data_IF_336094254130
#
_entry.id   IF_336094254130
#
_cell.length_a   1.000
_cell.length_b   1.000
_cell.length_c   1.000
_cell.angle_alpha   90.00
_cell.angle_beta   90.00
_cell.angle_gamma   90.00
#
_symmetry.space_group_name_H-M   'P 1'
#
loop_
_entity.id
_entity.type
_entity.pdbx_description
1 polymer ?
#
# COMPACT_ATOMS: atom_id res chain seq x y z
N UNK A 1 23.74 -0.06 -27.02
CA UNK A 1 22.06 -0.42 -26.73
C UNK A 1 21.54 -0.45 -25.83
N UNK A 2 20.60 0.82 -25.81
CA UNK A 2 19.65 1.10 -24.59
C UNK A 2 18.67 0.03 -24.31
N UNK A 3 18.32 -0.63 -23.26
CA UNK A 3 17.58 -1.96 -23.09
C UNK A 3 16.24 -1.37 -23.21
N UNK A 4 15.22 -1.91 -23.55
CA UNK A 4 13.37 -1.07 -23.67
C UNK A 4 13.09 -1.68 -22.20
N UNK A 5 13.59 -2.66 -21.14
CA UNK A 5 12.74 -2.95 -20.27
C UNK A 5 13.94 -2.50 -19.34
N UNK A 6 12.75 -2.32 -18.40
CA UNK A 6 13.66 -2.12 -16.54
C UNK A 6 13.29 -2.99 -15.70
N UNK A 7 13.81 -2.97 -14.52
CA UNK A 7 13.66 -3.47 -13.12
C UNK A 7 13.67 -2.69 -12.17
N UNK A 8 12.22 -2.12 -11.88
CA UNK A 8 12.56 -1.26 -10.89
C UNK A 8 12.44 -1.93 -9.51
N UNK A 9 13.17 -1.87 -8.33
CA UNK A 9 12.66 -2.57 -7.24
C UNK A 9 12.97 -1.87 -6.10
N UNK A 10 11.61 -1.62 -4.57
CA UNK A 10 11.40 -1.24 -4.02
C UNK A 10 11.61 -2.02 -2.39
N UNK A 11 12.47 -1.49 -1.86
CA UNK A 11 13.35 -2.37 -0.26
C UNK A 11 11.84 -1.78 0.39
N UNK A 12 11.18 -2.28 0.84
CA UNK A 12 10.41 -2.31 2.62
C UNK A 12 10.47 -2.87 3.36
N UNK A 13 11.79 -3.15 3.75
CA UNK A 13 12.07 -3.76 4.67
C UNK A 13 11.85 -5.22 4.63
N UNK A 14 11.56 -5.82 5.20
CA UNK A 14 11.03 -7.67 5.43
C UNK A 14 10.69 -7.42 3.87
N UNK A 15 10.67 -7.08 2.85
CA UNK A 15 10.01 -7.46 1.58
C UNK A 15 10.62 -6.15 0.59
N UNK A 16 10.63 -7.00 -0.74
CA UNK A 16 11.25 -5.99 -1.41
C UNK A 16 9.83 -6.36 -2.90
N UNK A 17 9.55 -4.77 -3.36
CA UNK A 17 8.65 -4.86 -4.11
C UNK A 17 9.24 -4.81 -5.90
N UNK A 18 9.11 -6.04 -6.36
CA UNK A 18 9.79 -5.57 -8.21
C UNK A 18 8.91 -5.58 -9.11
N UNK A 19 9.07 -4.83 -9.90
CA UNK A 19 8.37 -4.32 -11.18
C UNK A 19 8.77 -4.28 -12.61
N UNK A 20 9.05 -5.41 -13.08
CA UNK A 20 9.35 -5.26 -14.35
C UNK A 20 8.27 -5.41 -15.75
N UNK A 21 9.31 -4.01 -16.50
CA UNK A 21 8.49 -2.90 -17.26
C UNK A 21 9.28 -2.73 -18.95
N UNK A 22 8.26 -2.82 -19.65
CA UNK A 22 9.36 -1.86 -20.82
C UNK A 22 9.08 -0.26 -20.73
N UNK A 23 10.04 0.35 -20.97
CA UNK A 23 10.32 1.91 -20.47
C UNK A 23 9.59 2.77 -21.58
N UNK A 24 8.73 2.16 -22.58
CA UNK A 24 7.72 3.24 -23.38
C UNK A 24 8.46 3.73 -24.54
N UNK A 25 9.66 3.47 -24.49
CA UNK A 25 10.93 4.19 -25.42
C UNK A 25 11.05 3.79 -26.82
N UNK A 26 10.28 3.79 -27.41
CA UNK A 26 10.85 3.03 -29.19
C UNK A 26 12.03 3.28 -29.34
N UNK A 27 12.39 2.21 -30.24
CA UNK A 27 13.33 2.07 -31.00
C UNK A 27 14.62 0.83 -30.92
N UNK A 28 14.03 0.21 -30.26
CA UNK A 28 14.95 -1.08 -29.95
C UNK A 28 14.80 -2.26 -31.60
N UNK A 29 15.62 -2.30 -32.41
CA UNK A 29 15.66 -3.26 -33.57
C UNK A 29 15.59 -4.56 -33.25
N UNK A 30 14.52 -5.24 -33.84
CA UNK A 30 13.85 -6.07 -33.75
C UNK A 30 12.52 -6.66 -32.95
N UNK A 31 12.27 -5.85 -32.18
CA UNK A 31 11.00 -6.06 -31.41
C UNK A 31 9.77 -5.98 -32.68
N UNK A 32 8.83 -6.65 -32.37
CA UNK A 32 7.58 -7.02 -33.29
C UNK A 32 6.82 -6.67 -31.69
N UNK A 33 6.07 -5.27 -32.37
CA UNK A 33 4.92 -5.02 -31.11
C UNK A 33 3.77 -5.78 -31.22
N UNK A 34 2.87 -6.13 -30.54
CA UNK A 34 1.57 -6.00 -30.59
C UNK A 34 0.94 -4.84 -31.33
N UNK A 35 -0.01 -4.73 -31.93
CA UNK A 35 -1.12 -3.89 -32.51
C UNK A 35 -1.29 -3.21 -31.04
N UNK A 36 -1.57 -1.68 -30.55
CA UNK A 36 -1.77 -0.91 -29.66
C UNK A 36 -3.45 -1.02 -29.59
N UNK A 37 -3.93 -1.45 -28.95
CA UNK A 37 -5.16 -1.36 -28.38
C UNK A 37 -5.46 -0.34 -27.73
N UNK A 38 -6.34 0.77 -28.39
CA UNK A 38 -6.83 1.69 -27.69
C UNK A 38 -7.38 1.79 -26.28
N UNK A 39 -7.42 2.07 -25.22
CA UNK A 39 -7.19 1.61 -23.92
C UNK A 39 -8.75 1.79 -23.32
N UNK A 40 -10.31 1.32 -23.05
CA UNK A 40 -11.19 1.64 -22.66
C UNK A 40 -10.95 2.32 -21.58
N UNK A 41 -12.17 3.37 -21.27
CA UNK A 41 -12.29 3.67 -19.91
C UNK A 41 -12.31 3.04 -18.55
N UNK A 42 -12.87 1.64 -19.08
CA UNK A 42 -12.56 0.92 -17.62
C UNK A 42 -11.08 -0.11 -17.31
N UNK A 43 -10.42 -0.07 -18.84
CA UNK A 43 -9.08 -0.51 -18.58
C UNK A 43 -8.33 0.71 -17.74
N UNK A 44 -8.62 2.03 -18.18
CA UNK A 44 -7.19 3.17 -17.43
C UNK A 44 -8.07 2.99 -16.03
N UNK A 45 -9.42 3.34 -15.44
CA UNK A 45 -9.77 3.06 -14.22
C UNK A 45 -9.05 2.00 -13.67
N UNK A 46 -9.48 0.49 -14.30
CA UNK A 46 -8.54 -0.49 -13.71
C UNK A 46 -7.10 -0.56 -13.10
N UNK A 47 -6.56 0.23 -14.33
CA UNK A 47 -4.83 0.15 -14.22
C UNK A 47 -4.64 1.64 -13.31
N UNK A 48 -5.08 2.52 -13.04
CA UNK A 48 -4.86 3.61 -11.84
C UNK A 48 -5.63 3.28 -10.34
N UNK A 49 -6.28 1.97 -10.56
CA UNK A 49 -6.84 1.68 -9.01
C UNK A 49 -5.39 0.84 -8.82
N UNK A 50 -5.14 -0.31 -9.98
CA UNK A 50 -3.98 -0.78 -9.10
C UNK A 50 -2.03 0.08 -8.90
N UNK A 51 -1.96 0.81 -9.36
CA UNK A 51 -1.09 1.34 -9.56
C UNK A 51 -1.28 2.33 -8.04
N UNK A 52 -2.36 3.02 -7.56
CA UNK A 52 -2.84 3.64 -6.26
C UNK A 52 -2.75 2.64 -5.51
N UNK A 53 -3.55 1.55 -5.37
CA UNK A 53 -3.07 0.23 -4.40
C UNK A 53 -1.57 0.08 -4.03
N UNK A 54 -0.62 -0.39 -4.91
CA UNK A 54 0.95 -0.38 -5.17
C UNK A 54 1.75 0.88 -4.51
N UNK A 55 1.30 1.85 -4.69
CA UNK A 55 2.24 3.53 -4.17
C UNK A 55 1.39 3.23 -2.87
N UNK A 56 0.07 2.94 -2.16
CA UNK A 56 -0.20 2.91 -1.06
C UNK A 56 0.61 2.06 -0.26
N UNK A 57 0.54 0.68 -0.76
CA UNK A 57 1.14 -0.38 -0.02
C UNK A 57 2.54 -0.27 0.37
N UNK A 58 3.45 0.63 -0.39
CA UNK A 58 4.77 1.22 -0.22
C UNK A 58 4.46 1.97 0.78
N UNK A 59 3.89 2.70 0.81
CA UNK A 59 3.66 4.08 1.82
C UNK A 59 3.54 3.71 3.12
N UNK A 60 2.43 2.87 3.05
CA UNK A 60 2.22 2.09 4.47
C UNK A 60 3.55 1.16 5.24
N UNK A 61 3.97 0.30 4.08
CA UNK A 61 5.33 -0.37 4.91
C UNK A 61 6.61 0.55 5.19
N UNK A 62 6.62 1.69 4.61
CA UNK A 62 7.70 2.93 4.96
C UNK A 62 7.51 3.24 5.79
N UNK A 63 5.89 3.55 6.64
CA UNK A 63 5.74 4.45 7.66
C UNK A 63 5.19 4.39 8.43
N UNK A 64 4.52 2.70 8.70
CA UNK A 64 3.92 2.41 9.89
C UNK A 64 4.30 1.15 9.84
N UNK A 65 4.25 0.47 11.33
CA UNK A 65 4.52 -0.88 12.05
C UNK A 65 3.76 -1.39 12.37
N UNK A 66 4.14 -2.97 12.45
CA UNK A 66 2.89 -3.29 13.97
C UNK A 66 3.09 -3.10 14.96
N UNK A 67 1.77 -3.05 15.40
CA UNK A 67 2.12 -2.04 16.88
C UNK A 67 0.27 -0.34 16.60
N UNK A 68 0.67 -0.35 15.71
CA UNK A 68 0.30 0.78 14.95
C UNK A 68 -1.46 1.05 14.77
N UNK A 69 -2.24 2.35 15.10
CA UNK A 69 -3.94 2.16 15.50
C UNK A 69 -4.12 2.38 14.07
N UNK A 70 -5.16 1.03 13.76
CA UNK A 70 -6.71 1.15 12.77
C UNK A 70 -7.54 1.46 13.63
N UNK A 71 -8.21 2.93 12.97
CA UNK A 71 -9.08 3.38 13.85
C UNK A 71 -10.53 3.56 13.13
N UNK A 72 -11.21 3.62 13.30
CA UNK A 72 -12.54 3.88 12.80
C UNK A 72 -13.24 4.63 13.33
N UNK A 73 -13.39 6.02 12.99
CA UNK A 73 -14.27 7.39 13.38
C UNK A 73 -15.75 7.13 13.02
N UNK A 74 -16.63 7.33 13.62
CA UNK A 74 -17.66 7.07 13.37
C UNK A 74 -18.64 8.48 14.01
N UNK A 75 -19.89 8.92 13.77
CA UNK A 75 -20.81 10.00 13.89
C UNK A 75 -22.01 9.09 14.99
N UNK A 76 -22.14 10.26 15.68
CA UNK A 76 -23.43 9.67 16.55
C UNK A 76 -25.00 8.84 16.06
N UNK A 77 -25.42 7.90 16.35
CA UNK A 77 -26.57 7.51 15.56
C UNK A 77 -27.39 8.46 14.45
N UNK A 78 -27.60 9.91 15.69
CA UNK A 78 -28.92 10.39 15.07
C UNK A 78 -28.45 11.96 14.40
N UNK A 79 -26.90 12.06 14.40
CA UNK A 79 -26.23 13.32 13.47
C UNK A 79 -25.52 12.56 12.32
N UNK A 80 -26.49 13.01 11.38
CA UNK A 80 -25.66 13.27 9.89
C UNK A 80 -25.07 13.77 9.65
N UNK A 81 -23.82 13.93 9.34
CA UNK A 81 -23.50 15.27 8.80
C UNK A 81 -23.03 15.03 7.60
N UNK A 82 -23.17 16.27 6.87
CA UNK A 82 -22.43 16.11 5.57
C UNK A 82 -21.57 15.96 5.13
N UNK A 83 -20.88 15.75 3.81
CA UNK A 83 -19.15 15.37 2.94
C UNK A 83 -18.37 16.84 3.80
N UNK A 84 -19.15 17.70 3.34
CA UNK A 84 -18.39 19.02 3.68
C UNK A 84 -18.38 19.57 5.29
N UNK A 85 -19.58 18.93 5.94
CA UNK A 85 -19.13 19.46 7.56
C UNK A 85 -17.83 18.14 7.99
N UNK A 86 -18.10 16.89 7.60
CA UNK A 86 -17.02 15.95 7.72
C UNK A 86 -15.69 15.85 7.75
N UNK A 87 -15.63 16.94 6.49
CA UNK A 87 -14.03 17.45 5.71
C UNK A 87 -13.67 18.47 7.22
N UNK A 88 -14.39 19.13 7.67
CA UNK A 88 -14.25 20.37 8.42
C UNK A 88 -14.05 19.64 9.71
N UNK A 89 -14.59 18.68 9.97
CA UNK A 89 -14.27 17.57 11.03
C UNK A 89 -12.71 17.16 11.20
N UNK A 90 -12.49 16.48 10.38
CA UNK A 90 -11.79 16.38 9.87
C UNK A 90 -10.21 16.86 10.02
N UNK A 91 -10.25 17.96 9.15
CA UNK A 91 -9.15 19.54 9.26
C UNK A 91 -8.71 19.72 11.05
N UNK A 92 -10.07 19.87 11.87
CA UNK A 92 -10.00 20.63 12.86
C UNK A 92 -9.19 19.28 13.79
N UNK A 93 -9.42 17.76 13.66
CA UNK A 93 -9.30 17.06 14.23
C UNK A 93 -7.48 16.75 14.43
N UNK A 94 -7.27 16.50 13.31
CA UNK A 94 -6.05 16.51 12.84
C UNK A 94 -4.52 17.55 13.36
N UNK A 95 -5.63 18.79 13.38
CA UNK A 95 -5.11 20.04 13.86
C UNK A 95 -4.53 19.49 15.62
N UNK A 96 -5.55 19.06 15.85
CA UNK A 96 -5.82 19.04 17.76
C UNK A 96 -4.85 17.67 17.66
N UNK A 97 -4.61 16.50 17.02
CA UNK A 97 -3.78 15.51 17.28
C UNK A 97 -2.61 15.95 17.13
N UNK A 98 -1.97 16.86 15.83
CA UNK A 98 -0.78 17.38 15.37
C UNK A 98 -0.54 18.08 17.07
N UNK A 99 -1.09 19.02 17.41
CA UNK A 99 -0.99 19.84 18.48
C UNK A 99 -0.30 18.91 19.88
N UNK A 100 -1.11 17.91 20.07
CA UNK A 100 -1.17 17.01 21.09
C UNK A 100 0.22 16.31 21.13
N UNK A 101 0.18 15.52 19.63
CA UNK A 101 1.97 14.93 19.63
C UNK A 101 2.97 15.93 19.92
N UNK A 102 3.32 17.25 19.28
CA UNK A 102 4.00 18.05 19.58
C UNK A 102 4.37 18.52 20.82
N UNK A 103 3.28 18.24 21.68
CA UNK A 103 3.46 18.71 23.16
C UNK A 103 4.06 17.33 24.11
N UNK A 104 4.02 15.92 23.33
CA UNK A 104 4.96 14.89 23.98
C UNK A 104 6.02 14.94 23.32
N UNK A 105 6.43 15.47 22.00
CA UNK A 105 7.49 15.69 21.82
C UNK A 105 7.50 14.72 20.19
N UNK A 106 6.38 14.25 20.00
CA UNK A 106 5.90 13.07 19.01
C UNK A 106 5.79 13.58 17.81
N UNK A 107 5.48 12.84 16.18
CA UNK A 107 5.83 13.23 15.00
C UNK A 107 4.45 12.69 14.97
N UNK A 108 3.42 13.40 14.20
CA UNK A 108 2.19 12.65 14.02
C UNK A 108 2.59 12.07 12.46
N UNK A 109 2.04 10.68 12.57
CA UNK A 109 2.08 10.31 10.78
C UNK A 109 0.47 9.59 10.73
N UNK A 110 -0.10 10.01 9.80
CA UNK A 110 -1.75 8.92 9.36
C UNK A 110 -1.63 9.12 8.05
N UNK A 111 -2.65 8.29 7.81
CA UNK A 111 -3.56 7.57 6.16
C UNK A 111 -5.10 8.21 6.81
N UNK A 112 -6.23 8.94 6.51
CA UNK A 112 -7.20 8.42 6.56
C UNK A 112 -7.86 9.13 4.99
N UNK A 113 -9.16 7.95 5.29
CA UNK A 113 -10.24 7.97 4.27
C UNK A 113 -11.50 7.49 4.82
N UNK A 114 -12.45 8.96 4.45
CA UNK A 114 -13.65 8.86 4.62
C UNK A 114 -14.55 7.68 3.96
N UNK A 115 -15.80 7.23 4.21
CA UNK A 115 -16.33 6.07 3.05
C UNK A 115 -18.14 6.20 3.87
N UNK A 116 -18.82 6.64 2.90
CA UNK A 116 -20.33 6.20 2.99
C UNK A 116 -21.03 4.95 3.13
N UNK A 117 -21.51 4.46 4.19
CA UNK A 117 -21.95 3.03 4.16
C UNK A 117 -23.20 2.84 3.59
N UNK A 118 -23.68 1.87 3.35
CA UNK A 118 -24.85 1.61 2.88
C UNK A 118 -26.05 1.96 3.01
N UNK A 119 -25.95 2.26 4.64
CA UNK A 119 -27.68 3.51 5.38
C UNK A 119 -26.91 4.84 5.24
N UNK A 120 -26.25 5.09 4.09
CA UNK A 120 -25.48 6.86 3.95
C UNK A 120 -24.87 7.39 5.34
N UNK A 121 -24.95 6.24 6.19
CA UNK A 121 -23.62 6.87 7.05
C UNK A 121 -22.17 6.86 7.03
N UNK A 122 -21.40 7.63 7.30
CA UNK A 122 -20.62 8.70 6.99
C UNK A 122 -19.70 8.15 7.92
N UNK A 123 -18.63 7.13 7.66
CA UNK A 123 -17.33 6.95 8.75
C UNK A 123 -16.09 6.94 8.34
N UNK A 124 -15.24 7.53 8.94
CA UNK A 124 -13.89 7.78 8.24
C UNK A 124 -12.61 6.66 9.42
N UNK A 125 -12.00 6.07 8.10
CA UNK A 125 -11.34 5.03 8.56
C UNK A 125 -9.67 5.95 8.64
N UNK A 126 -8.65 5.78 9.71
CA UNK A 126 -7.59 6.30 10.05
C UNK A 126 -6.46 5.45 10.18
N UNK A 127 -5.48 5.24 9.25
CA UNK A 127 -4.36 5.03 10.15
C UNK A 127 -3.49 5.83 10.75
N UNK A 128 -3.39 5.58 12.14
CA UNK A 128 -2.15 6.87 12.87
C UNK A 128 -0.72 6.10 13.54
N UNK A 129 0.25 6.65 13.46
CA UNK A 129 1.21 6.26 14.02
C UNK A 129 1.01 6.13 15.97
N UNK A 130 1.43 4.68 16.35
CA UNK A 130 0.76 4.60 17.84
C UNK A 130 2.09 5.20 18.28
N UNK A 131 2.17 6.25 19.55
CA UNK A 131 2.71 6.25 20.44
C UNK A 131 2.13 6.62 21.69
N UNK A 132 3.20 6.22 22.80
CA UNK A 132 2.63 6.50 24.34
C UNK A 132 3.94 6.27 25.07
N UNK A 133 3.58 7.24 26.24
CA UNK A 133 4.24 7.49 27.43
C UNK A 133 3.98 7.10 28.38
N UNK A 134 4.64 7.67 29.64
CA UNK A 134 3.60 7.49 31.52
C UNK A 134 2.72 8.15 31.56
N UNK A 135 2.33 8.85 30.74
CA UNK A 135 0.79 10.10 31.18
C UNK A 135 0.06 9.72 30.06
N UNK A 136 0.27 9.12 28.74
CA UNK A 136 -0.71 9.49 27.41
C UNK A 136 -0.65 8.51 26.77
N UNK A 137 -1.14 8.04 25.51
CA UNK A 137 -1.28 7.25 24.55
C UNK A 137 -1.96 7.73 23.56
N UNK A 138 -1.50 7.35 22.13
CA UNK A 138 -2.48 7.55 20.85
C UNK A 138 -3.89 7.42 21.42
N UNK A 139 -4.30 6.13 21.51
CA UNK A 139 -5.75 5.99 22.12
C UNK A 139 -6.72 6.97 22.75
N UNK A 140 -5.97 7.00 23.88
CA UNK A 140 -6.45 8.45 24.96
C UNK A 140 -6.29 9.92 24.30
N UNK A 141 -6.06 9.99 23.50
CA UNK A 141 -5.88 11.33 22.36
C UNK A 141 -7.12 11.38 21.78
N UNK A 142 -7.17 10.15 20.61
CA UNK A 142 -8.11 10.19 19.92
C UNK A 142 -9.60 9.93 20.43
N UNK A 143 -9.75 9.68 21.54
CA UNK A 143 -10.84 9.37 22.13
C UNK A 143 -11.62 10.60 23.20
N UNK A 144 -10.22 11.19 23.54
CA UNK A 144 -10.58 12.60 23.93
C UNK A 144 -10.99 13.68 22.89
N UNK A 145 -10.35 13.74 21.83
CA UNK A 145 -10.47 14.94 20.68
C UNK A 145 -11.32 14.87 19.74
N UNK A 146 -11.54 13.07 19.54
CA UNK A 146 -12.95 12.57 18.86
C UNK A 146 -14.33 12.77 19.66
N UNK A 147 -14.97 14.10 19.35
CA UNK A 147 -16.58 13.95 20.14
C UNK A 147 -17.58 14.23 19.66
N UNK A 148 -17.66 13.71 18.29
CA UNK A 148 -18.77 13.45 17.51
C UNK A 148 -19.24 11.69 17.46
N UNK A 149 -18.69 10.99 18.06
CA UNK A 149 -19.02 9.82 18.19
C UNK A 149 -17.58 8.79 19.09
N UNK A 150 -18.44 7.60 18.80
CA UNK A 150 -16.95 6.47 19.59
C UNK A 150 -16.25 5.81 18.31
N UNK A 151 -14.80 6.50 18.73
CA UNK A 151 -14.07 5.51 17.85
C UNK A 151 -13.45 4.16 17.97
N UNK A 152 -13.78 3.44 17.59
CA UNK A 152 -13.67 1.97 17.38
C UNK A 152 -12.03 2.02 16.80
N UNK A 153 -10.95 1.43 17.54
CA UNK A 153 -9.63 1.27 17.60
C UNK A 153 -9.36 -0.50 16.93
N UNK A 154 -8.34 -0.62 16.36
CA UNK A 154 -7.62 -1.98 16.30
C UNK A 154 -6.17 -1.71 16.13
N UNK A 155 -5.74 -2.58 16.80
CA UNK A 155 -3.96 -2.52 16.50
C UNK A 155 -3.91 -3.03 15.05
N UNK A 156 -3.04 -2.57 14.45
CA UNK A 156 -2.12 -3.37 13.08
C UNK A 156 -1.35 -4.37 13.81
N UNK A 157 -1.63 -5.64 13.28
CA UNK A 157 -0.99 -6.71 13.25
C UNK A 157 0.02 -7.32 11.94
N UNK A 158 -0.63 -6.90 10.93
CA UNK A 158 0.64 -7.28 9.72
C UNK A 158 0.18 -6.05 8.98
N UNK A 159 1.52 -6.18 7.87
CA UNK A 159 1.44 -5.03 7.09
C UNK A 159 2.23 -5.85 5.63
N UNK A 160 2.14 -6.97 5.83
CA UNK A 160 3.06 -7.74 4.87
C UNK A 160 1.91 -7.83 3.31
N UNK A 161 0.67 -8.44 4.06
CA UNK A 161 -0.27 -8.92 3.40
C UNK A 161 -0.73 -7.43 2.06
N UNK A 162 -0.65 -6.35 2.26
CA UNK A 162 -1.20 -5.63 1.81
C UNK A 162 -2.99 -4.97 1.89
N UNK A 163 -3.56 -5.72 2.61
CA UNK A 163 -5.08 -5.94 2.67
C UNK A 163 -5.22 -4.65 3.34
N UNK A 164 -4.82 -4.05 4.32
CA UNK A 164 -5.35 -2.54 4.69
C UNK A 164 -4.40 -1.56 3.43
N UNK A 165 -3.64 -1.66 2.78
CA UNK A 165 -3.44 -0.62 1.46
C UNK A 165 -4.67 -1.11 0.38
N UNK A 166 -4.99 -2.05 0.09
CA UNK A 166 -6.51 -2.37 -0.62
C UNK A 166 -7.49 -1.71 -0.26
N UNK A 167 -7.88 -2.00 1.01
CA UNK A 167 -8.64 -1.49 1.78
C UNK A 167 -8.66 0.31 1.25
N UNK A 168 -7.94 0.66 2.16
CA UNK A 168 -7.52 2.43 1.83
C UNK A 168 -7.81 2.56 0.33
N UNK A 169 -7.54 2.07 -0.17
CA UNK A 169 -7.28 2.58 -1.88
C UNK A 169 -8.52 1.95 -2.50
N UNK A 170 -9.75 1.23 -2.00
CA UNK A 170 -11.09 0.94 -2.36
C UNK A 170 -11.44 2.41 -3.41
N UNK A 171 -11.72 1.79 -4.36
CA UNK A 171 -12.31 3.15 -5.10
C UNK A 171 -13.26 3.86 -4.83
N UNK A 172 -13.51 5.30 -5.46
CA UNK A 172 -15.08 5.91 -4.61
C UNK A 172 -16.22 4.83 -5.42
N UNK A 173 -17.17 5.43 -4.25
CA UNK A 173 -18.66 4.45 -4.75
C UNK A 173 -19.07 5.16 -5.34
N UNK A 174 -20.29 5.03 -6.15
CA UNK A 174 -21.38 6.01 -7.23
C UNK A 174 -21.83 6.98 -6.13
N UNK A 175 -22.00 6.85 -4.84
CA UNK A 175 -22.60 8.09 -4.11
C UNK A 175 -21.66 8.46 -2.98
N UNK A 176 -20.37 8.70 -3.50
CA UNK A 176 -19.20 9.18 -2.83
C UNK A 176 -19.31 10.60 -3.67
N UNK A 177 -18.50 11.63 -3.26
CA UNK A 177 -18.47 12.81 -4.13
C UNK A 177 -17.47 12.64 -5.36
N UNK A 178 -17.83 13.10 -6.40
CA UNK A 178 -17.45 12.71 -7.70
C UNK A 178 -15.41 13.30 -7.79
N UNK A 179 -15.41 14.16 -6.73
CA UNK A 179 -14.26 14.80 -7.12
C UNK A 179 -13.39 14.61 -5.28
N UNK A 180 -13.70 13.22 -5.02
CA UNK A 180 -13.08 12.97 -3.83
C UNK A 180 -12.11 12.47 -3.12
N UNK A 181 -10.62 12.88 -2.62
CA UNK A 181 -9.77 11.76 -2.86
C UNK A 181 -10.31 10.32 -2.15
N UNK A 182 -9.58 9.49 -2.71
CA UNK A 182 -9.92 8.39 -2.43
C UNK A 182 -9.21 8.16 -0.85
N UNK A 183 -8.11 8.92 -0.12
CA UNK A 183 -7.51 8.72 0.52
C UNK A 183 -7.02 9.88 0.63
N UNK A 184 -6.23 10.37 2.29
CA UNK A 184 -5.35 11.75 2.59
C UNK A 184 -4.39 11.49 3.59
N UNK A 185 -3.45 11.05 2.81
CA UNK A 185 -1.84 11.16 3.69
C UNK A 185 -1.20 12.53 4.18
N UNK A 186 -0.72 12.21 5.31
CA UNK A 186 0.48 13.23 6.08
C UNK A 186 1.31 13.48 4.96
N UNK A 187 1.53 14.46 4.95
CA UNK A 187 2.86 15.69 4.35
C UNK A 187 4.10 14.75 4.36
N UNK A 188 3.99 14.22 5.69
CA UNK A 188 5.74 13.74 6.09
C UNK A 188 6.01 12.25 6.27
N UNK A 189 5.09 11.64 5.26
CA UNK A 189 5.43 10.20 5.01
C UNK A 189 6.67 10.07 4.34
N UNK A 190 7.14 9.07 4.31
CA UNK A 190 8.42 8.65 3.46
C UNK A 190 7.47 8.13 2.07
N UNK A 191 8.73 8.40 1.47
CA UNK A 191 8.40 8.32 -0.17
C UNK A 191 10.34 7.92 -0.75
N UNK A 192 10.25 6.47 -0.85
CA UNK A 192 11.28 5.86 -1.41
C UNK A 192 11.50 5.85 -2.75
N UNK A 193 12.37 6.12 -3.78
CA UNK A 193 12.42 5.89 -5.32
C UNK A 193 12.94 4.52 -5.45
N UNK A 194 12.59 4.10 -6.27
CA UNK A 194 13.29 2.63 -6.83
C UNK A 194 14.67 2.53 -6.47
N UNK A 195 15.25 1.17 -6.69
CA UNK A 195 16.54 0.94 -7.21
C UNK A 195 16.03 0.35 -8.94
N UNK A 196 16.80 1.63 -9.53
CA UNK A 196 16.28 0.99 -11.13
C UNK A 196 17.45 0.32 -11.72
N UNK A 197 17.23 -0.95 -12.81
CA UNK A 197 18.24 -1.68 -13.16
C UNK A 197 17.61 -1.81 -15.01
N UNK A 198 18.50 -1.93 -15.71
CA UNK A 198 17.80 -1.89 -17.33
C UNK A 198 18.18 -3.71 -17.10
N UNK A 199 16.99 -4.19 -17.92
CA UNK A 199 17.22 -5.81 -17.79
C UNK A 199 16.80 -6.32 -19.36
N UNK A 200 17.56 -7.31 -19.57
CA UNK A 200 17.54 -8.24 -21.31
C UNK A 200 16.03 -8.39 -21.20
N UNK A 201 15.33 -8.48 -21.97
CA UNK A 201 13.87 -9.15 -22.79
C UNK A 201 13.68 -10.25 -22.72
N UNK A 202 14.80 -11.24 -22.56
CA UNK A 202 14.65 -12.66 -22.58
C UNK A 202 15.16 -12.83 -20.61
N UNK A 203 14.87 -12.09 -20.49
CA UNK A 203 14.78 -12.43 -19.02
C UNK A 203 13.65 -12.71 -18.24
N UNK A 204 12.34 -11.37 -19.02
CA UNK A 204 10.76 -11.40 -18.77
C UNK A 204 10.40 -12.59 -19.58
N UNK A 205 10.97 -12.70 -21.09
CA UNK A 205 9.98 -13.14 -21.64
C UNK A 205 10.98 -14.46 -22.43
N UNK A 206 10.08 -15.46 -22.57
CA UNK A 206 11.30 -16.56 -23.30
C UNK A 206 10.76 -16.52 -24.81
N UNK A 207 11.00 -17.72 -25.39
CA UNK A 207 11.53 -17.78 -26.95
C UNK A 207 9.58 -17.71 -27.62
N UNK A 208 9.02 -17.95 -26.92
CA UNK A 208 7.70 -18.79 -27.32
C UNK A 208 6.74 -17.70 -26.61
N UNK A 209 7.19 -16.02 -26.62
CA UNK A 209 6.59 -15.22 -25.95
C UNK A 209 5.80 -15.10 -25.01
N UNK A 210 6.28 -16.57 -23.75
CA UNK A 210 5.45 -16.53 -22.82
C UNK A 210 6.24 -15.83 -21.71
N UNK A 211 5.30 -15.17 -20.72
CA UNK A 211 6.09 -14.32 -19.32
C UNK A 211 6.42 -15.30 -18.29
N UNK A 212 7.79 -15.40 -18.23
CA UNK A 212 8.60 -16.09 -17.12
C UNK A 212 8.17 -16.02 -15.71
N UNK A 213 8.18 -16.83 -14.90
CA UNK A 213 8.14 -16.85 -13.26
C UNK A 213 9.15 -15.93 -12.92
N UNK A 214 8.84 -15.39 -11.61
CA UNK A 214 9.86 -14.53 -11.03
C UNK A 214 10.98 -15.79 -10.08
N UNK A 215 12.27 -15.15 -10.34
CA UNK A 215 13.04 -16.14 -9.45
C UNK A 215 13.45 -15.26 -8.20
N UNK A 216 13.57 -15.72 -7.50
CA UNK A 216 13.69 -15.05 -5.61
C UNK A 216 15.73 -15.12 -6.08
N UNK A 217 15.99 -14.41 -5.38
CA UNK A 217 17.59 -14.00 -5.03
C UNK A 217 17.89 -14.85 -3.62
N UNK A 218 19.07 -15.33 -3.27
CA UNK A 218 19.64 -15.93 -2.08
C UNK A 218 18.93 -15.24 -0.99
N UNK A 219 18.56 -15.91 0.53
CA UNK A 219 17.54 -15.14 0.93
C UNK A 219 15.86 -14.40 1.30
N UNK A 220 15.93 -14.73 -0.17
CA UNK A 220 13.90 -14.60 -0.57
C UNK A 220 13.65 -15.41 -0.97
N UNK A 221 12.06 -15.87 -0.91
CA UNK A 221 11.20 -16.27 -1.81
C UNK A 221 10.13 -15.30 -2.41
N UNK A 222 9.95 -15.95 -3.57
CA UNK A 222 8.53 -15.20 -4.16
C UNK A 222 7.21 -15.60 -3.72
N UNK A 223 6.70 -14.26 -3.14
CA UNK A 223 5.54 -14.15 -2.81
C UNK A 223 3.89 -14.48 -3.49
N UNK A 224 4.02 -16.01 -3.96
CA UNK A 224 3.05 -16.47 -5.05
C UNK A 224 2.01 -15.43 -5.12
N UNK A 225 1.31 -15.08 -4.18
CA UNK A 225 -0.03 -14.34 -4.36
C UNK A 225 0.01 -13.04 -5.08
N UNK A 226 1.61 -12.30 -4.57
CA UNK A 226 1.73 -10.85 -5.33
C UNK A 226 2.06 -11.24 -6.82
N UNK A 227 2.11 -12.62 -7.39
CA UNK A 227 2.60 -12.32 -8.90
C UNK A 227 1.61 -12.13 -9.58
N UNK A 228 1.67 -10.42 -10.55
CA UNK A 228 0.93 -10.19 -11.52
C UNK A 228 1.81 -10.49 -12.40
N UNK A 229 1.85 -11.36 -13.99
CA UNK A 229 2.37 -11.08 -14.89
C UNK A 229 1.19 -11.26 -16.20
N UNK A 230 1.88 -10.75 -17.46
CA UNK A 230 1.08 -10.84 -18.69
C UNK A 230 1.87 -9.30 -20.08
N UNK A 231 1.11 -9.59 -21.15
CA UNK A 231 1.87 -8.44 -21.98
C UNK A 231 0.62 -7.37 -21.59
N UNK A 232 0.76 -6.49 -21.69
CA UNK A 232 -0.12 -5.56 -21.52
C UNK A 232 -0.69 -4.49 -22.45
N UNK A 233 -2.32 -5.26 -22.25
CA UNK A 233 -3.30 -4.43 -23.80
C UNK A 233 -2.83 -3.36 -24.26
N UNK A 234 -2.51 -2.32 -23.70
CA UNK A 234 -2.50 -0.67 -24.25
C UNK A 234 -1.09 -0.84 -25.31
N UNK A 235 0.43 -0.82 -24.62
CA UNK A 235 1.32 -0.97 -25.11
C UNK A 235 1.97 -2.43 -25.91
N UNK A 236 0.96 -3.37 -25.37
CA UNK A 236 1.61 -4.61 -26.06
C UNK A 236 2.89 -5.21 -25.88
N UNK A 237 3.42 -4.50 -24.84
CA UNK A 237 4.96 -4.97 -23.89
C UNK A 237 4.48 -6.02 -22.35
N UNK A 238 5.29 -6.94 -22.54
CA UNK A 238 5.25 -7.97 -20.83
C UNK A 238 5.33 -6.60 -19.95
N UNK A 239 5.10 -7.64 -18.90
CA UNK A 239 5.42 -6.97 -17.45
C UNK A 239 5.18 -7.94 -16.64
N UNK A 240 5.96 -8.17 -15.46
CA UNK A 240 5.85 -8.58 -14.69
C UNK A 240 5.95 -7.88 -13.20
N UNK A 241 4.71 -8.04 -12.66
CA UNK A 241 5.10 -7.85 -10.64
C UNK A 241 4.82 -8.75 -9.85
N UNK A 242 5.71 -8.71 -8.82
CA UNK A 242 5.79 -9.36 -7.12
C UNK A 242 6.60 -8.78 -5.95
N UNK A 243 6.02 -9.50 -4.95
CA UNK A 243 7.07 -9.46 -3.92
C UNK A 243 7.75 -10.09 -3.67
N UNK A 244 8.97 -10.14 -3.22
CA UNK A 244 9.69 -10.49 -2.70
C UNK A 244 9.55 -10.91 -0.88
N UNK A 245 10.12 -11.67 0.02
CA UNK A 245 9.92 -11.90 1.12
C UNK A 245 11.35 -12.07 1.87
N UNK A 246 11.99 -11.53 2.51
CA UNK A 246 13.18 -12.01 3.18
C UNK A 246 12.90 -13.23 4.14
N UNK A 247 13.80 -14.22 4.30
CA UNK A 247 13.82 -15.67 4.83
C UNK A 247 14.43 -15.19 6.32
N UNK A 248 13.59 -14.99 6.92
CA UNK A 248 14.12 -15.27 8.55
C UNK A 248 15.03 -15.88 8.54
N UNK A 249 16.35 -16.42 9.06
CA UNK A 249 16.83 -17.32 9.28
C UNK A 249 16.98 -17.67 10.94
N UNK A 250 16.03 -17.07 11.71
CA UNK A 250 15.91 -17.64 13.33
C UNK A 250 15.04 -18.36 13.61
N UNK A 251 14.63 -19.63 12.88
CA UNK A 251 14.20 -21.12 13.08
C UNK A 251 15.49 -22.03 12.08
N UNK A 252 16.50 -22.04 12.85
CA UNK A 252 17.30 -23.18 12.33
C UNK A 252 18.32 -23.61 13.57
N UNK A 253 17.49 -23.56 15.23
CA UNK A 253 18.23 -24.09 15.93
C UNK A 253 17.72 -25.20 15.84
N UNK A 254 19.02 -26.65 15.82
CA UNK A 254 17.99 -28.53 15.69
C UNK A 254 17.70 -27.96 17.20
N UNK A 255 16.48 -29.01 17.05
CA UNK A 255 15.99 -29.48 18.33
C UNK A 255 16.72 -30.29 19.54
N UNK A 256 17.06 -30.19 20.75
CA UNK A 256 17.57 -31.33 21.51
C UNK A 256 17.04 -31.76 21.81
N UNK A 257 16.93 -33.03 20.37
CA UNK A 257 16.47 -34.69 21.39
C UNK A 257 16.88 -35.09 20.30
N UNK A 258 17.99 -36.25 20.80
CA UNK A 258 18.43 -37.26 20.71
C UNK A 258 19.82 -37.65 21.39
N UNK A 259 19.99 -38.00 22.55
CA UNK A 259 20.67 -38.35 23.18
C UNK A 259 19.93 -39.22 23.93
N UNK A 260 19.37 -40.14 23.99
CA UNK A 260 19.01 -41.50 24.95
C UNK A 260 19.96 -42.32 24.32
N UNK A 261 21.09 -42.76 24.86
CA UNK A 261 21.44 -43.58 25.77
C UNK A 261 21.31 -45.02 25.13
N UNK A 262 22.69 -45.47 25.36
CA UNK A 262 23.25 -46.89 25.71
C UNK A 262 23.69 -46.68 27.30
#
# INVERSE_FOLDING_TARGET
MKCGYIRDTWDCGETLEVEEKHTGRYGARGQKREPKKEPTPEDIIRQNQWKRVRELRRLVKWNFTTGDSWITLTYQKDKRVSWEEMIKHMQKFIRQLQTRYRKYGWTLKYIWRPQIGKRGAIHIHILLNAESNTETRTEKIVRELWTHGNPNMKVVYDLKNGDLAEYIATPLQEWEPEKAKAYHPSRNLIRKEPARKEIKRRSLIDKDGVVREPKAPKGYYVDPDSIKKGINPVTGYAYRHYTLVKICLLYTSPSPRDSTSS
#
